data_IF_992546361533
#
_entry.id   IF_992546361533
#
_cell.length_a   1.000
_cell.length_b   1.000
_cell.length_c   1.000
_cell.angle_alpha   90.00
_cell.angle_beta   90.00
_cell.angle_gamma   90.00
#
_symmetry.space_group_name_H-M   'P 1'
#
loop_
_entity.id
_entity.type
_entity.pdbx_description
1 polymer ?
#
# COMPACT_ATOMS: atom_id res chain seq x y z
N UNK A 1 -12.62 50.55 -3.05
CA UNK A 1 -12.22 49.99 -2.26
C UNK A 1 -11.58 48.50 -1.97
N UNK A 2 -10.28 48.65 -1.91
CA UNK A 2 -9.67 46.96 -1.87
C UNK A 2 -9.59 46.28 -0.48
N UNK A 3 -10.08 44.82 -0.33
CA UNK A 3 -8.87 43.85 -1.10
C UNK A 3 -9.57 42.83 -1.06
N UNK A 4 -9.36 42.24 -2.54
CA UNK A 4 -9.19 42.31 -3.59
C UNK A 4 -7.64 41.29 -3.61
N UNK A 5 -7.79 39.79 -3.51
CA UNK A 5 -6.60 38.63 -3.85
C UNK A 5 -7.07 37.72 -4.90
N UNK A 6 -6.83 37.75 -5.71
CA UNK A 6 -6.45 36.59 -6.82
C UNK A 6 -6.59 35.49 -6.04
N UNK A 7 -6.33 33.75 -7.01
CA UNK A 7 -6.37 34.00 -8.59
C UNK A 7 -7.19 32.63 -9.07
N UNK A 8 -7.02 32.67 -10.42
CA UNK A 8 -7.99 31.18 -11.09
C UNK A 8 -6.68 30.45 -11.25
N UNK A 9 -6.78 29.38 -11.35
CA UNK A 9 -5.75 28.01 -12.15
C UNK A 9 -6.18 26.88 -12.07
N UNK A 10 -6.71 26.39 -13.02
CA UNK A 10 -6.14 24.60 -13.61
C UNK A 10 -7.07 23.52 -12.98
N UNK A 11 -7.79 22.78 -13.79
CA UNK A 11 -7.89 21.44 -13.55
C UNK A 11 -7.49 20.31 -12.71
N UNK A 12 -8.63 19.75 -12.60
CA UNK A 12 -8.93 18.57 -11.86
C UNK A 12 -8.05 17.30 -12.62
N UNK A 13 -6.91 17.10 -12.94
CA UNK A 13 -6.33 16.40 -13.17
C UNK A 13 -6.00 14.78 -12.54
N UNK A 14 -6.73 13.87 -11.97
CA UNK A 14 -7.20 13.04 -11.68
C UNK A 14 -6.11 11.86 -12.38
N UNK A 15 -5.01 12.30 -12.33
CA UNK A 15 -3.79 11.45 -12.41
C UNK A 15 -2.48 11.69 -10.98
N UNK A 16 -2.49 10.97 -10.10
CA UNK A 16 -1.25 11.54 -9.54
C UNK A 16 -0.41 10.44 -9.13
N UNK A 17 0.29 9.99 -10.06
CA UNK A 17 2.18 9.43 -9.57
C UNK A 17 2.41 10.38 -10.74
N UNK A 18 2.75 11.36 -10.14
CA UNK A 18 3.82 12.23 -10.99
C UNK A 18 5.26 11.78 -10.39
N UNK A 19 5.74 10.63 -11.60
CA UNK A 19 7.41 10.10 -11.06
C UNK A 19 8.14 11.43 -11.07
N UNK A 20 8.72 11.78 -10.24
CA UNK A 20 9.53 12.68 -9.58
C UNK A 20 10.81 12.08 -8.32
N UNK A 21 10.05 10.87 -7.75
CA UNK A 21 11.36 9.99 -7.36
C UNK A 21 12.21 10.10 -8.31
N UNK A 22 12.78 10.98 -9.13
CA UNK A 22 14.40 10.43 -9.66
C UNK A 22 15.54 10.65 -8.75
N UNK A 23 15.52 9.45 -7.78
CA UNK A 23 16.74 9.23 -7.59
C UNK A 23 18.11 10.23 -8.16
N UNK A 24 18.48 11.04 -7.24
CA UNK A 24 20.11 11.45 -7.43
C UNK A 24 20.82 9.95 -7.25
N UNK A 25 22.06 10.60 -7.97
CA UNK A 25 23.57 10.01 -7.86
C UNK A 25 23.44 9.61 -6.66
N UNK A 26 22.74 9.46 -5.88
CA UNK A 26 23.15 8.86 -4.15
C UNK A 26 22.19 7.43 -3.94
N UNK A 27 20.90 7.44 -5.20
CA UNK A 27 20.81 5.99 -4.88
C UNK A 27 20.78 5.56 -6.07
N UNK A 28 21.34 4.23 -6.08
CA UNK A 28 21.70 3.16 -7.51
C UNK A 28 20.35 2.26 -6.96
N UNK A 29 19.35 2.53 -7.39
CA UNK A 29 17.88 1.82 -7.36
C UNK A 29 17.79 1.42 -8.55
N UNK A 30 17.44 1.28 -9.79
CA UNK A 30 17.15 0.56 -11.22
C UNK A 30 15.56 0.76 -10.62
N UNK A 31 14.69 1.76 -11.55
CA UNK A 31 13.46 2.22 -11.68
C UNK A 31 12.46 0.80 -11.34
N UNK A 32 11.74 1.26 -9.69
CA UNK A 32 10.90 0.51 -9.05
C UNK A 32 9.59 1.03 -9.88
N UNK A 33 8.89 -0.42 -10.21
CA UNK A 33 8.26 -0.84 -10.34
C UNK A 33 6.29 -0.06 -10.26
N UNK A 34 6.28 0.39 -8.57
CA UNK A 34 5.24 0.73 -8.11
C UNK A 34 5.59 2.33 -8.07
N UNK A 35 4.30 2.68 -7.75
CA UNK A 35 4.14 4.34 -8.37
C UNK A 35 4.41 5.27 -7.05
N UNK A 36 5.55 6.44 -7.23
CA UNK A 36 6.18 6.51 -6.02
C UNK A 36 5.14 6.96 -4.87
N UNK A 37 4.07 6.87 -4.35
CA UNK A 37 3.64 7.00 -3.03
C UNK A 37 3.47 5.54 -2.07
N UNK A 38 3.91 4.27 -2.69
CA UNK A 38 4.74 2.78 -2.43
C UNK A 38 5.39 2.75 -1.49
N UNK A 39 6.40 3.05 -3.00
CA UNK A 39 7.94 3.04 -2.61
C UNK A 39 8.27 3.83 -0.99
N UNK A 40 7.82 4.71 -1.02
CA UNK A 40 8.41 5.92 -0.23
C UNK A 40 7.88 5.23 1.07
N UNK A 41 7.03 4.83 1.45
CA UNK A 41 7.01 3.98 2.62
C UNK A 41 8.01 2.84 3.30
N UNK A 42 8.50 2.22 2.23
CA UNK A 42 10.15 1.01 2.23
C UNK A 42 11.26 2.17 3.04
N UNK A 43 11.09 3.35 2.90
CA UNK A 43 12.39 4.19 3.14
C UNK A 43 11.96 5.26 4.41
N UNK A 44 12.27 5.12 5.51
CA UNK A 44 12.10 5.71 6.23
C UNK A 44 12.65 7.00 6.67
N UNK A 45 13.93 7.40 5.94
CA UNK A 45 14.71 8.70 5.34
C UNK A 45 13.75 9.55 4.43
N UNK A 46 12.99 8.99 3.52
CA UNK A 46 11.82 9.53 2.94
C UNK A 46 10.39 10.11 3.25
N UNK A 47 10.58 8.62 4.01
CA UNK A 47 8.63 9.11 4.73
C UNK A 47 8.72 9.61 6.02
N UNK A 48 9.19 10.51 6.57
CA UNK A 48 9.10 11.33 8.07
C UNK A 48 8.36 12.16 8.06
N UNK A 49 8.11 12.54 9.78
CA UNK A 49 8.28 14.34 9.95
C UNK A 49 8.43 15.20 9.11
N UNK A 50 9.67 15.40 9.01
CA UNK A 50 10.61 16.04 8.49
C UNK A 50 10.71 16.47 6.93
N UNK A 51 9.87 15.42 5.88
CA UNK A 51 10.07 15.48 4.78
C UNK A 51 8.37 15.67 4.36
N UNK A 52 7.53 15.76 5.86
CA UNK A 52 5.99 15.69 5.40
C UNK A 52 5.29 14.63 5.26
N UNK A 53 5.74 13.11 5.29
CA UNK A 53 6.02 12.02 5.34
C UNK A 53 6.18 11.77 3.38
N UNK A 54 6.99 12.29 2.97
CA UNK A 54 6.96 12.51 1.54
C UNK A 54 7.06 13.30 0.86
N UNK A 55 5.68 14.19 0.99
CA UNK A 55 5.44 15.56 0.47
C UNK A 55 6.00 16.29 -0.25
N UNK A 56 7.37 16.66 0.37
CA UNK A 56 8.89 17.22 -0.08
C UNK A 56 9.04 16.68 -1.22
N UNK A 57 8.86 15.39 -1.71
CA UNK A 57 9.37 14.81 -2.76
C UNK A 57 7.89 14.98 -4.32
N UNK A 58 7.01 15.52 -3.86
CA UNK A 58 5.62 15.66 -4.82
C UNK A 58 4.96 14.13 -4.04
N UNK A 59 4.95 13.25 -3.87
CA UNK A 59 4.32 12.27 -2.82
C UNK A 59 2.95 12.76 -2.44
N UNK A 60 1.88 12.68 -3.00
CA UNK A 60 0.62 12.85 -2.43
C UNK A 60 0.16 11.47 -1.81
N UNK A 61 -0.20 11.97 -0.33
CA UNK A 61 -0.89 10.91 0.77
C UNK A 61 -2.21 11.11 0.36
N UNK A 62 -2.63 9.24 0.80
CA UNK A 62 -4.12 9.25 0.56
C UNK A 62 -4.52 9.23 1.71
N UNK A 63 -5.77 10.01 2.30
CA UNK A 63 -5.73 10.38 3.20
C UNK A 63 -7.29 9.36 3.81
N UNK A 64 -7.93 9.03 4.85
CA UNK A 64 -8.56 8.32 5.71
C UNK A 64 -10.63 8.87 4.77
N UNK A 65 -10.52 10.39 4.99
CA UNK A 65 -11.61 11.65 4.35
C UNK A 65 -11.68 10.99 3.04
N UNK A 66 -10.51 10.68 1.96
CA UNK A 66 -10.38 11.14 0.57
C UNK A 66 -10.58 9.32 0.22
N UNK A 67 -10.94 7.98 1.26
CA UNK A 67 -11.28 6.90 1.22
C UNK A 67 -12.47 7.07 1.36
N UNK A 68 -13.21 7.76 2.92
CA UNK A 68 -14.61 7.59 2.61
C UNK A 68 -15.39 8.26 2.00
N UNK A 69 -14.44 9.31 0.64
CA UNK A 69 -15.76 10.08 -0.01
C UNK A 69 -15.91 9.37 -1.46
N UNK A 70 -14.29 8.62 -1.62
CA UNK A 70 -14.26 8.01 -3.13
C UNK A 70 -15.39 6.58 -2.36
N UNK A 71 -15.28 6.06 -1.68
CA UNK A 71 -16.14 4.79 -1.11
C UNK A 71 -17.76 4.90 -1.68
N UNK A 72 -18.54 6.84 -1.01
CA UNK A 72 -19.79 7.27 -1.10
C UNK A 72 -19.72 7.27 -2.88
N UNK A 73 -19.28 7.84 -3.16
CA UNK A 73 -19.06 7.68 -5.19
C UNK A 73 -19.30 6.59 -5.77
N UNK A 74 -18.29 5.67 -5.11
CA UNK A 74 -18.60 4.70 -6.12
C UNK A 74 -19.82 3.39 -5.69
N UNK A 75 -20.29 3.62 -4.36
CA UNK A 75 -21.34 3.35 -3.77
C UNK A 75 -22.71 4.20 -4.47
N UNK A 76 -22.51 5.51 -5.15
CA UNK A 76 -23.75 5.81 -5.74
C UNK A 76 -23.42 5.53 -6.84
N UNK A 77 -22.23 5.57 -7.43
CA UNK A 77 -22.12 4.84 -9.24
C UNK A 77 -22.96 3.29 -8.97
N UNK A 78 -22.40 2.91 -8.39
CA UNK A 78 -22.89 0.95 -8.20
C UNK A 78 -24.38 1.04 -7.99
N UNK A 79 -25.07 2.08 -7.49
CA UNK A 79 -27.02 2.36 -7.46
C UNK A 79 -27.42 2.88 -9.01
N UNK A 80 -26.66 3.64 -9.45
CA UNK A 80 -26.72 4.25 -10.76
C UNK A 80 -27.05 3.18 -12.00
N UNK A 81 -25.58 2.24 -11.76
CA UNK A 81 -25.50 1.23 -12.70
C UNK A 81 -27.30 0.16 -12.08
N UNK A 82 -27.36 -0.41 -11.02
CA UNK A 82 -28.13 -1.17 -10.67
C UNK A 82 -29.74 -0.92 -10.26
N UNK A 83 -29.87 0.44 -10.72
CA UNK A 83 -31.13 0.88 -11.24
C UNK A 83 -31.59 1.21 -12.89
N UNK A 84 -30.55 0.78 -13.41
CA UNK A 84 -30.25 1.25 -15.25
C UNK A 84 -30.63 2.90 -15.23
N UNK A 85 -30.15 3.49 -14.33
CA UNK A 85 -29.92 5.13 -14.56
C UNK A 85 -28.44 5.06 -15.44
N UNK A 86 -27.75 4.68 -15.69
CA UNK A 86 -25.84 4.30 -15.81
C UNK A 86 -26.41 3.19 -16.26
N UNK A 87 -25.50 3.54 -17.83
CA UNK A 87 -24.93 2.07 -18.31
C UNK A 87 -23.82 1.28 -17.99
N UNK A 88 -23.50 0.31 -17.94
CA UNK A 88 -22.06 -0.37 -17.58
C UNK A 88 -20.93 0.19 -18.75
N UNK A 89 -19.86 0.08 -18.55
CA UNK A 89 -18.65 0.27 -19.70
C UNK A 89 -18.25 -0.98 -19.72
N UNK A 90 -17.94 -1.76 -21.41
CA UNK A 90 -17.89 -2.66 -21.40
C UNK A 90 -16.01 -2.58 -21.82
N UNK A 91 -15.46 -1.48 -21.69
CA UNK A 91 -14.04 -1.07 -21.74
C UNK A 91 -13.68 -1.97 -21.43
N UNK A 92 -12.35 -2.92 -21.71
CA UNK A 92 -11.13 -3.24 -20.94
C UNK A 92 -10.44 -2.53 -19.62
N UNK A 93 -10.40 -2.82 -18.74
CA UNK A 93 -9.63 -2.07 -17.26
C UNK A 93 -8.05 -2.26 -17.57
N UNK A 94 -7.53 -2.44 -18.44
CA UNK A 94 -6.12 -2.76 -17.88
C UNK A 94 -5.55 -3.98 -17.19
N UNK A 95 -6.03 -4.23 -16.49
CA UNK A 95 -5.68 -4.96 -15.50
C UNK A 95 -5.36 -6.83 -16.02
N UNK A 96 -4.62 -7.41 -15.70
CA UNK A 96 -4.12 -8.76 -15.98
C UNK A 96 -4.78 -9.59 -16.05
N UNK A 97 -5.89 -9.29 -14.96
CA UNK A 97 -6.35 -10.65 -14.39
C UNK A 97 -7.34 -11.53 -15.63
N UNK A 98 -7.88 -10.82 -16.27
CA UNK A 98 -8.98 -11.57 -17.47
C UNK A 98 -7.87 -12.19 -18.60
N UNK A 99 -6.68 -12.09 -18.66
CA UNK A 99 -5.75 -12.87 -19.39
C UNK A 99 -5.45 -14.02 -18.89
N UNK A 100 -4.89 -13.78 -16.87
CA UNK A 100 -5.10 -14.90 -16.46
C UNK A 100 -5.64 -15.79 -16.52
N UNK A 101 -7.25 -15.42 -16.13
CA UNK A 101 -8.11 -16.37 -16.04
C UNK A 101 -8.26 -17.19 -17.04
N UNK A 102 -8.46 -16.52 -18.52
CA UNK A 102 -8.28 -17.20 -19.93
C UNK A 102 -7.38 -18.31 -19.76
N UNK A 103 -5.83 -18.35 -19.34
CA UNK A 103 -4.47 -18.95 -19.58
C UNK A 103 -4.66 -20.31 -18.69
N UNK A 104 -5.67 -20.01 -17.26
CA UNK A 104 -6.42 -21.26 -16.55
C UNK A 104 -7.04 -21.91 -17.35
N UNK A 105 -8.25 -21.08 -17.41
CA UNK A 105 -9.53 -22.16 -18.40
C UNK A 105 -9.00 -22.64 -19.85
N UNK A 106 -8.24 -22.19 -20.74
CA UNK A 106 -7.52 -22.76 -21.77
C UNK A 106 -6.48 -23.69 -21.76
N UNK A 107 -5.60 -23.74 -20.72
CA UNK A 107 -4.84 -24.85 -20.36
C UNK A 107 -3.51 -23.78 -20.95
N UNK A 108 -3.62 -22.41 -21.88
CA UNK A 108 -2.79 -21.44 -22.93
C UNK A 108 -1.99 -20.89 -21.60
N UNK A 109 -0.78 -20.17 -21.56
CA UNK A 109 -0.23 -19.35 -21.10
C UNK A 109 -0.03 -17.68 -20.86
N UNK A 110 0.38 -17.14 -20.30
CA UNK A 110 0.21 -15.49 -19.96
C UNK A 110 1.40 -15.11 -19.21
N UNK A 111 1.32 -14.15 -19.47
CA UNK A 111 2.91 -13.56 -18.92
C UNK A 111 1.95 -12.18 -17.69
N UNK A 112 2.63 -12.34 -16.48
CA UNK A 112 1.61 -11.60 -15.59
C UNK A 112 2.52 -11.30 -14.50
N UNK A 113 2.71 -9.85 -13.34
CA UNK A 113 3.25 -9.62 -12.35
C UNK A 113 2.06 -10.46 -11.42
N UNK A 114 2.82 -11.52 -10.81
CA UNK A 114 2.04 -12.42 -9.67
C UNK A 114 2.86 -12.48 -8.33
N UNK A 115 1.95 -12.50 -7.27
CA UNK A 115 2.37 -12.61 -6.05
C UNK A 115 2.64 -14.07 -6.05
N UNK A 116 3.49 -14.86 -5.56
CA UNK A 116 3.97 -16.48 -5.61
C UNK A 116 4.79 -16.79 -4.35
N UNK A 117 5.16 -17.81 -3.91
CA UNK A 117 5.74 -18.30 -2.94
C UNK A 117 7.22 -18.30 -3.76
N UNK A 118 8.60 -18.35 -3.50
CA UNK A 118 10.01 -18.18 -3.76
C UNK A 118 10.14 -19.46 -3.99
N UNK A 119 10.16 -20.07 -4.88
CA UNK A 119 10.58 -21.48 -5.58
C UNK A 119 11.96 -21.59 -6.08
N UNK A 120 12.55 -20.37 -6.29
CA UNK A 120 13.92 -19.91 -6.33
C UNK A 120 14.05 -18.70 -7.68
N UNK A 121 12.77 -17.85 -7.65
CA UNK A 121 12.72 -16.79 -8.61
C UNK A 121 13.86 -15.63 -8.15
N UNK A 122 14.09 -15.72 -6.91
CA UNK A 122 14.91 -15.13 -5.84
C UNK A 122 15.88 -16.07 -5.49
N UNK A 123 17.03 -16.43 -6.02
CA UNK A 123 18.10 -17.03 -5.02
C UNK A 123 19.18 -16.36 -3.98
N UNK A 124 18.65 -14.59 -3.48
CA UNK A 124 18.98 -14.22 -2.38
C UNK A 124 17.62 -14.30 -1.24
N UNK A 125 16.70 -14.81 -1.19
CA UNK A 125 15.51 -14.72 -0.49
C UNK A 125 15.62 -16.02 -0.18
N UNK A 126 14.65 -16.41 1.29
CA UNK A 126 14.13 -17.53 1.53
C UNK A 126 13.16 -18.47 0.97
N UNK A 127 13.20 -19.82 0.27
CA UNK A 127 12.14 -20.36 0.24
C UNK A 127 10.75 -19.76 0.54
N UNK A 128 9.76 -20.19 -0.21
CA UNK A 128 8.34 -20.08 0.48
C UNK A 128 7.80 -18.81 1.14
N UNK A 129 8.79 -17.41 0.89
CA UNK A 129 8.29 -16.51 1.29
C UNK A 129 7.55 -15.93 -0.21
N UNK A 130 6.50 -14.92 -0.31
CA UNK A 130 6.07 -14.19 -1.22
C UNK A 130 6.89 -13.25 -2.12
N UNK A 131 6.97 -13.40 -2.94
CA UNK A 131 8.45 -12.43 -3.69
C UNK A 131 7.85 -11.43 -4.77
N UNK A 132 7.98 -10.10 -4.63
CA UNK A 132 8.02 -9.22 -5.90
C UNK A 132 9.13 -8.38 -5.31
N UNK A 133 10.68 -8.63 -5.61
CA UNK A 133 11.47 -7.68 -5.91
C UNK A 133 12.52 -7.47 -4.68
N UNK A 134 13.63 -6.90 -4.86
CA UNK A 134 14.57 -6.71 -4.06
C UNK A 134 14.97 -6.28 -2.77
N UNK A 135 13.94 -5.66 -2.49
CA UNK A 135 14.06 -5.29 -0.98
C UNK A 135 13.54 -5.77 0.19
N UNK A 136 12.89 -6.82 -0.51
CA UNK A 136 11.64 -8.01 0.25
C UNK A 136 12.22 -8.40 1.39
N UNK A 137 13.49 -8.57 2.33
CA UNK A 137 14.17 -9.62 3.38
C UNK A 137 13.56 -9.03 4.67
N UNK A 138 13.56 -8.06 4.68
CA UNK A 138 13.35 -7.44 6.48
C UNK A 138 11.53 -7.47 6.14
N UNK A 139 11.01 -6.84 5.22
CA UNK A 139 9.82 -6.85 5.01
C UNK A 139 9.21 -8.06 5.08
N UNK A 140 9.90 -9.39 4.25
CA UNK A 140 9.31 -10.67 4.40
C UNK A 140 8.97 -11.32 6.15
N UNK A 141 10.25 -11.07 6.95
CA UNK A 141 10.24 -11.44 8.05
C UNK A 141 9.06 -10.49 8.82
N UNK A 142 8.91 -9.43 8.56
CA UNK A 142 7.56 -8.65 9.51
C UNK A 142 6.46 -8.71 9.10
N UNK A 143 6.23 -9.29 7.51
CA UNK A 143 4.79 -10.17 7.46
C UNK A 143 5.02 -11.05 7.70
N UNK A 144 5.94 -12.31 7.72
CA UNK A 144 5.25 -13.54 8.34
C UNK A 144 5.29 -13.60 10.08
N UNK A 145 5.72 -12.21 11.01
CA UNK A 145 5.53 -12.49 12.46
C UNK A 145 4.41 -11.84 12.61
N UNK A 146 3.84 -10.95 11.20
CA UNK A 146 2.80 -9.96 11.73
C UNK A 146 1.42 -11.01 11.38
N UNK A 147 1.84 -11.89 10.22
CA UNK A 147 0.77 -13.25 10.17
C UNK A 147 0.64 -14.38 11.41
N UNK A 148 1.85 -14.21 11.73
CA UNK A 148 1.92 -15.42 13.25
C UNK A 148 1.32 -14.33 14.22
N UNK A 149 1.59 -13.46 14.82
CA UNK A 149 0.95 -12.56 15.73
C UNK A 149 -0.92 -12.54 15.93
N UNK A 150 -1.34 -12.90 14.07
CA UNK A 150 -2.72 -12.99 14.02
C UNK A 150 -3.17 -14.33 14.18
N UNK A 151 -3.29 -15.40 13.55
CA UNK A 151 -2.82 -16.47 13.93
C UNK A 151 -3.32 -16.83 15.60
N UNK A 152 -1.89 -16.59 16.35
CA UNK A 152 -1.66 -17.18 17.66
C UNK A 152 -2.12 -16.22 18.18
N UNK A 153 -2.77 -14.85 18.12
CA UNK A 153 -3.41 -13.93 18.64
C UNK A 153 -1.93 -13.00 20.05
N UNK A 154 -1.03 -12.97 19.58
CA UNK A 154 0.01 -12.52 20.18
C UNK A 154 0.38 -11.38 20.14
N UNK A 155 0.21 -10.47 21.29
CA UNK A 155 0.49 -9.02 21.30
C UNK A 155 2.17 -8.66 21.52
N UNK A 156 2.89 -10.05 22.07
CA UNK A 156 4.18 -10.03 21.56
C UNK A 156 5.02 -9.70 20.50
N UNK A 157 4.32 -10.77 19.63
CA UNK A 157 4.75 -10.80 18.23
C UNK A 157 4.47 -9.47 17.02
N UNK A 158 3.54 -9.10 17.52
CA UNK A 158 2.86 -7.79 17.20
C UNK A 158 3.98 -6.82 17.38
N UNK A 159 4.46 -6.59 18.32
CA UNK A 159 5.40 -5.66 18.62
C UNK A 159 6.57 -5.80 18.65
N UNK A 160 7.58 -7.10 18.45
CA UNK A 160 8.61 -7.57 17.18
C UNK A 160 8.10 -7.12 16.17
N UNK A 161 6.82 -7.30 15.45
CA UNK A 161 6.99 -6.89 13.83
C UNK A 161 6.63 -5.60 14.04
N UNK A 162 6.43 -4.71 15.03
CA UNK A 162 5.98 -3.20 14.70
C UNK A 162 7.77 -2.97 14.86
N UNK A 163 8.44 -3.59 15.78
CA UNK A 163 9.22 -2.97 15.97
C UNK A 163 10.65 -2.96 14.70
N UNK A 164 10.84 -4.34 14.04
CA UNK A 164 11.47 -4.08 12.78
C UNK A 164 10.63 -3.34 11.79
N UNK A 165 9.62 -2.75 11.34
CA UNK A 165 9.27 -2.39 10.44
C UNK A 165 9.64 -1.32 10.67
N UNK A 166 10.23 -0.86 9.62
CA UNK A 166 11.57 0.52 9.63
C UNK A 166 10.11 2.02 9.36
N UNK A 167 8.96 2.02 9.53
CA UNK A 167 7.97 3.18 9.42
C UNK A 167 7.52 3.28 11.04
N UNK A 168 7.63 2.24 11.86
CA UNK A 168 7.87 2.64 13.21
C UNK A 168 8.60 2.24 14.17
N UNK A 169 9.69 1.68 13.61
CA UNK A 169 11.49 1.57 14.04
C UNK A 169 11.69 2.74 14.48
N UNK A 170 11.13 4.16 13.83
CA UNK A 170 11.89 5.52 14.53
C UNK A 170 10.73 5.93 15.62
N UNK A 171 9.91 5.38 16.11
CA UNK A 171 9.36 6.07 17.19
C UNK A 171 9.87 5.35 18.41
N UNK A 172 9.66 5.66 20.07
CA UNK A 172 10.08 5.11 21.38
C UNK A 172 9.92 3.54 21.51
N UNK A 173 10.69 3.19 21.87
CA UNK A 173 10.15 1.29 22.75
C UNK A 173 8.65 1.27 23.16
N UNK A 174 8.59 2.48 24.20
CA UNK A 174 7.52 2.62 25.09
C UNK A 174 6.09 3.20 24.07
N UNK A 175 6.00 3.89 22.92
CA UNK A 175 4.83 4.64 21.71
C UNK A 175 4.39 3.20 21.61
N UNK A 176 5.54 2.72 20.70
CA UNK A 176 4.92 1.40 20.24
C UNK A 176 4.31 0.51 20.98
N UNK A 177 4.38 0.32 22.36
CA UNK A 177 3.56 -0.63 23.04
C UNK A 177 2.04 0.01 23.29
N UNK A 178 1.88 1.83 23.69
CA UNK A 178 0.87 2.13 23.38
C UNK A 178 -0.32 2.09 22.14
N UNK A 179 0.61 2.32 21.21
CA UNK A 179 0.38 2.02 19.49
C UNK A 179 -0.09 0.67 19.05
N UNK A 180 0.48 -0.37 19.64
CA UNK A 180 -0.14 -1.93 19.76
C UNK A 180 -1.39 -1.69 19.98
N UNK A 181 -1.69 -1.69 21.58
CA UNK A 181 -2.99 -1.84 22.18
C UNK A 181 -3.79 -0.87 21.93
N UNK A 182 -3.72 0.39 21.08
CA UNK A 182 -4.66 1.12 20.31
C UNK A 182 -4.75 0.52 19.33
N UNK A 183 -4.40 -0.32 18.35
CA UNK A 183 -4.45 -0.83 17.01
C UNK A 183 -5.25 -1.93 17.11
N UNK A 184 -4.76 -2.83 18.24
CA UNK A 184 -5.77 -4.27 18.69
C UNK A 184 -7.14 -3.16 18.75
N UNK A 185 -7.13 -2.41 19.79
CA UNK A 185 -8.77 -2.24 20.32
C UNK A 185 -9.33 -1.74 19.57
N UNK A 186 -8.75 -0.65 18.48
CA UNK A 186 -9.93 -0.06 17.26
C UNK A 186 -10.45 -1.14 16.64
N UNK A 187 -9.39 -2.34 16.16
CA UNK A 187 -9.52 -4.08 15.47
C UNK A 187 -10.29 -4.94 16.20
N UNK A 188 -10.91 -4.79 17.52
CA UNK A 188 -11.39 -5.82 18.07
C UNK A 188 -12.42 -6.77 17.80
N UNK A 189 -13.21 -6.03 16.73
CA UNK A 189 -14.29 -7.10 16.06
C UNK A 189 -14.00 -7.74 15.45
N UNK A 190 -12.31 -7.49 14.25
CA UNK A 190 -11.83 -8.09 13.51
C UNK A 190 -10.56 -9.24 13.91
N UNK A 191 -10.43 -8.71 14.79
CA UNK A 191 -9.12 -9.14 15.42
C UNK A 191 -9.79 -10.19 16.89
N UNK A 192 -10.16 -10.94 17.30
CA UNK A 192 -11.24 -11.36 18.39
C UNK A 192 -9.74 -12.01 19.52
N UNK A 193 -8.71 -13.06 18.34
CA UNK A 193 -8.01 -14.29 19.23
C UNK A 193 -7.05 -12.98 20.39
N UNK A 194 -6.76 -12.25 19.91
CA UNK A 194 -5.75 -11.26 20.71
C UNK A 194 -6.90 -10.86 22.25
N UNK A 195 -7.97 -10.85 22.51
CA UNK A 195 -8.77 -10.86 23.66
C UNK A 195 -9.71 -12.16 24.34
N UNK A 196 -8.93 -13.13 24.23
CA UNK A 196 -9.35 -14.54 24.13
C UNK A 196 -8.31 -14.67 25.49
#
# INVERSE_FOLDING_TARGET
MVVDVMDEALDVWVICDGWRLNFGPFLELDLPLAGDRHLIEFYPSLCNLQNGYGMKYGVLKTTVDARRLTKLRQLDHIRQLASGAKEASWQRSGEEMTEIMKAVITGGATTAIVNVPNGGQLTNMPREVIVIGSLCRLHADVHELTVKAALEGSRSLLLEALSLDPLSGLADFSELGELSDRLLRANRSWLPRFFT
#
